data_IF_210983465166
#
_entry.id   IF_210983465166
#
_cell.length_a   1.000
_cell.length_b   1.000
_cell.length_c   1.000
_cell.angle_alpha   90.00
_cell.angle_beta   90.00
_cell.angle_gamma   90.00
#
_symmetry.space_group_name_H-M   'P 1'
#
loop_
_entity.id
_entity.type
_entity.pdbx_description
1 polymer ?
#
# COMPACT_ATOMS: atom_id res chain seq x y z
N UNK A 1 -8.12 -59.16 -35.01
CA UNK A 1 -7.33 -59.12 -33.53
C UNK A 1 -7.40 -57.56 -33.31
N UNK A 2 -8.95 -56.74 -33.11
CA UNK A 2 -9.30 -55.83 -32.99
C UNK A 2 -8.29 -54.99 -31.71
N UNK A 3 -7.82 -53.84 -32.80
CA UNK A 3 -6.96 -52.88 -31.79
C UNK A 3 -7.71 -52.43 -30.21
N UNK A 4 -7.11 -53.09 -29.15
CA UNK A 4 -7.19 -53.18 -27.56
C UNK A 4 -6.04 -51.83 -27.72
N UNK A 5 -4.72 -51.96 -28.27
CA UNK A 5 -3.44 -50.64 -28.54
C UNK A 5 -4.12 -49.28 -28.69
N UNK A 6 -5.65 -48.97 -28.85
CA UNK A 6 -6.25 -47.49 -29.70
C UNK A 6 -6.73 -47.09 -28.87
N UNK A 7 -7.85 -48.26 -27.85
CA UNK A 7 -8.47 -47.63 -27.01
C UNK A 7 -8.10 -47.47 -25.34
N UNK A 8 -6.65 -47.77 -25.43
CA UNK A 8 -5.44 -47.70 -24.39
C UNK A 8 -4.88 -46.33 -24.54
N UNK A 9 -4.30 -45.69 -25.76
CA UNK A 9 -3.62 -44.67 -25.70
C UNK A 9 -5.01 -43.55 -25.93
N UNK A 10 -6.34 -43.34 -26.40
CA UNK A 10 -7.06 -42.55 -26.37
C UNK A 10 -7.66 -42.39 -25.02
N UNK A 11 -7.83 -43.59 -24.02
CA UNK A 11 -8.15 -43.05 -22.46
C UNK A 11 -6.70 -42.65 -21.80
N UNK A 12 -5.29 -42.60 -22.07
CA UNK A 12 -4.46 -42.36 -21.34
C UNK A 12 -4.16 -40.48 -22.22
N UNK A 13 -4.06 -40.30 -22.68
CA UNK A 13 -4.24 -38.96 -23.46
C UNK A 13 -5.60 -37.98 -22.68
N UNK A 14 -6.83 -38.49 -22.63
CA UNK A 14 -8.19 -37.64 -21.92
C UNK A 14 -7.45 -37.80 -20.49
N UNK A 15 -7.29 -38.78 -20.33
CA UNK A 15 -6.82 -39.06 -18.83
C UNK A 15 -6.00 -37.91 -18.29
N UNK A 16 -4.78 -37.76 -18.95
CA UNK A 16 -3.67 -37.14 -18.70
C UNK A 16 -3.98 -35.52 -18.55
N UNK A 17 -4.87 -34.95 -20.07
CA UNK A 17 -5.64 -33.80 -20.12
C UNK A 17 -6.34 -32.95 -18.67
N UNK A 18 -7.22 -34.43 -18.68
CA UNK A 18 -8.50 -33.66 -17.65
C UNK A 18 -7.28 -33.63 -15.89
N UNK A 19 -6.19 -34.54 -15.68
CA UNK A 19 -5.68 -34.18 -14.82
C UNK A 19 -4.86 -32.56 -14.53
N UNK A 20 -4.73 -31.95 -15.82
CA UNK A 20 -3.54 -31.06 -16.43
C UNK A 20 -4.56 -29.85 -15.96
N UNK A 21 -5.48 -29.86 -15.91
CA UNK A 21 -7.02 -29.20 -16.18
C UNK A 21 -7.43 -28.64 -14.60
N UNK A 22 -7.61 -30.05 -14.07
CA UNK A 22 -7.94 -30.10 -12.83
C UNK A 22 -6.83 -29.47 -11.67
N UNK A 23 -5.61 -29.90 -11.91
CA UNK A 23 -4.31 -29.17 -11.46
C UNK A 23 -3.95 -27.22 -11.42
N UNK A 24 -4.23 -27.25 -12.75
CA UNK A 24 -4.59 -25.76 -13.60
C UNK A 24 -6.02 -25.02 -12.76
N UNK A 25 -7.02 -25.30 -12.52
CA UNK A 25 -7.98 -25.05 -12.14
C UNK A 25 -7.79 -25.11 -10.21
N UNK A 26 -7.29 -25.94 -9.55
CA UNK A 26 -6.70 -26.26 -8.54
C UNK A 26 -5.35 -24.44 -8.17
N UNK A 27 -4.79 -24.50 -9.08
CA UNK A 27 -3.59 -23.55 -9.20
C UNK A 27 -4.30 -21.79 -8.97
N UNK A 28 -5.23 -21.45 -9.96
CA UNK A 28 -5.95 -20.52 -9.84
C UNK A 28 -6.65 -20.20 -8.91
N UNK A 29 -7.33 -21.02 -7.75
CA UNK A 29 -7.49 -21.13 -6.54
C UNK A 29 -7.02 -20.47 -5.62
N UNK A 30 -5.99 -20.98 -5.73
CA UNK A 30 -4.70 -20.77 -4.64
C UNK A 30 -3.84 -19.44 -4.78
N UNK A 31 -3.61 -19.23 -6.39
CA UNK A 31 -3.58 -17.86 -6.42
C UNK A 31 -4.39 -16.96 -5.88
N UNK A 32 -5.87 -17.17 -6.44
CA UNK A 32 -6.94 -16.13 -5.88
C UNK A 32 -6.92 -15.78 -4.74
N UNK A 33 -6.53 -16.72 -3.85
CA UNK A 33 -6.47 -16.53 -2.66
C UNK A 33 -5.36 -16.05 -2.02
N UNK A 34 -4.30 -16.36 -2.60
CA UNK A 34 -3.62 -15.85 -1.87
C UNK A 34 -3.12 -13.87 -2.50
N UNK A 35 -4.09 -13.99 -3.68
CA UNK A 35 -4.04 -12.27 -3.90
C UNK A 35 -4.66 -11.59 -3.05
N UNK A 36 -5.68 -12.43 -2.39
CA UNK A 36 -7.11 -11.91 -1.49
C UNK A 36 -6.51 -11.41 -0.56
N UNK A 37 -5.66 -12.71 0.19
CA UNK A 37 -4.61 -12.73 1.01
C UNK A 37 -3.98 -11.30 1.35
N UNK A 38 -2.87 -10.87 0.34
CA UNK A 38 -2.01 -9.96 -0.42
C UNK A 38 -2.67 -8.73 0.25
N UNK A 39 -3.86 -8.21 -0.99
CA UNK A 39 -4.58 -7.06 -1.08
C UNK A 39 -4.84 -6.86 0.33
N UNK A 40 -5.99 -7.68 1.21
CA UNK A 40 -5.95 -7.34 2.17
C UNK A 40 -5.06 -6.66 3.36
N UNK A 41 -3.70 -7.25 3.42
CA UNK A 41 -2.83 -7.00 4.31
C UNK A 41 -2.08 -5.87 3.76
N UNK A 42 -2.39 -5.30 2.19
CA UNK A 42 -1.82 -3.85 1.68
C UNK A 42 -2.97 -2.71 2.17
N UNK A 43 -4.15 -2.92 2.09
CA UNK A 43 -5.33 -2.21 2.40
C UNK A 43 -5.11 -2.02 4.57
N UNK A 44 -4.82 -3.28 5.31
CA UNK A 44 -4.27 -2.80 6.08
C UNK A 44 -3.77 -1.79 6.29
N UNK A 45 -2.22 -2.00 5.84
CA UNK A 45 -1.29 -1.04 5.61
C UNK A 45 -1.43 0.09 5.16
N UNK A 46 -2.24 0.33 4.18
CA UNK A 46 -2.44 1.54 3.79
C UNK A 46 -3.85 2.60 5.17
N UNK A 47 -4.50 1.70 5.65
CA UNK A 47 -5.09 2.75 6.63
C UNK A 47 -4.06 2.35 8.00
N UNK A 48 -3.39 1.95 8.28
CA UNK A 48 -2.43 2.25 8.80
C UNK A 48 -1.49 3.73 8.92
N UNK A 49 -0.97 3.62 7.59
CA UNK A 49 -0.50 5.11 6.87
C UNK A 49 -1.57 6.07 7.27
N UNK A 50 -2.46 5.85 7.25
CA UNK A 50 -3.47 7.08 6.58
C UNK A 50 -3.82 7.38 8.59
N UNK A 51 -3.94 6.59 9.14
CA UNK A 51 -4.27 6.83 10.44
C UNK A 51 -2.80 7.68 11.04
N UNK A 52 -1.52 7.35 10.73
CA UNK A 52 -0.58 8.11 11.10
C UNK A 52 -0.16 9.40 10.61
N UNK A 53 -1.05 9.87 9.43
CA UNK A 53 -1.14 11.12 8.55
C UNK A 53 -1.87 11.90 9.64
N UNK A 54 -3.06 11.17 9.92
CA UNK A 54 -4.24 12.23 10.78
C UNK A 54 -3.79 12.03 12.10
N UNK A 55 -3.13 11.40 12.66
CA UNK A 55 -2.86 11.31 13.90
C UNK A 55 -1.06 12.87 13.98
N UNK A 56 -0.23 12.72 13.49
CA UNK A 56 0.78 13.45 12.99
C UNK A 56 -0.32 14.98 12.59
N UNK A 57 -1.01 15.14 12.02
CA UNK A 57 -1.88 16.09 11.73
C UNK A 57 -2.39 17.03 12.80
N UNK A 58 -2.81 16.05 14.35
CA UNK A 58 -3.54 15.95 15.06
C UNK A 58 -2.59 16.71 16.22
N UNK A 59 -1.74 15.82 16.81
CA UNK A 59 -0.47 16.08 17.50
C UNK A 59 0.42 17.78 16.69
N UNK A 60 0.48 18.13 15.47
CA UNK A 60 0.98 19.60 15.07
C UNK A 60 -0.28 20.67 15.93
N UNK A 61 -1.43 20.40 15.50
CA UNK A 61 -2.33 21.33 15.85
C UNK A 61 -2.40 21.52 17.49
N UNK A 62 -2.32 19.95 17.84
CA UNK A 62 -1.87 20.30 20.01
C UNK A 62 -0.65 20.89 20.03
N UNK A 63 0.47 21.08 19.52
CA UNK A 63 1.64 21.58 19.31
C UNK A 63 1.61 23.10 19.42
N UNK A 64 0.60 23.35 18.15
CA UNK A 64 0.62 24.98 18.06
C UNK A 64 -0.12 25.73 18.90
N UNK A 65 -1.48 24.65 19.48
CA UNK A 65 -2.07 25.31 20.45
C UNK A 65 -1.63 25.73 22.17
N UNK A 66 -0.65 24.57 22.30
CA UNK A 66 -0.09 24.33 23.57
C UNK A 66 1.10 25.72 23.57
N UNK A 67 1.80 25.68 22.36
CA UNK A 67 2.66 26.44 22.44
C UNK A 67 2.00 28.54 22.47
N UNK A 68 1.12 28.45 21.80
CA UNK A 68 0.15 29.90 21.85
C UNK A 68 -0.17 29.94 22.99
N UNK A 69 -0.65 28.62 24.30
CA UNK A 69 -1.18 28.76 25.54
C UNK A 69 -0.10 29.41 26.28
N UNK A 70 1.06 28.90 26.12
CA UNK A 70 2.46 29.33 26.86
C UNK A 70 2.67 30.81 26.69
N UNK A 71 2.80 30.64 24.98
CA UNK A 71 3.54 32.16 24.76
C UNK A 71 2.41 33.07 24.92
N UNK A 72 1.12 32.98 25.78
CA UNK A 72 -0.40 33.98 26.40
C UNK A 72 0.64 33.98 27.61
N UNK A 73 0.69 33.13 28.32
CA UNK A 73 1.05 32.86 29.71
C UNK A 73 2.20 33.85 30.18
N UNK A 74 3.52 33.22 29.37
CA UNK A 74 4.60 34.23 29.29
C UNK A 74 4.38 35.67 28.80
N UNK A 75 3.54 36.05 28.06
CA UNK A 75 2.87 37.34 27.95
C UNK A 75 2.55 37.70 29.39
N UNK A 76 1.69 37.71 29.88
CA UNK A 76 1.34 38.06 30.92
C UNK A 76 1.80 37.84 32.39
N UNK A 77 2.49 37.12 31.96
CA UNK A 77 3.47 36.48 33.01
C UNK A 77 3.95 37.33 33.42
N UNK A 78 5.61 38.26 32.23
CA UNK A 78 6.28 39.51 32.07
C UNK A 78 5.52 40.72 32.20
N UNK A 79 3.86 40.93 31.68
CA UNK A 79 3.19 41.98 31.74
C UNK A 79 3.60 42.24 33.19
N UNK A 80 2.56 41.75 34.35
CA UNK A 80 2.77 41.52 35.30
C UNK A 80 4.12 41.84 36.43
N UNK A 81 4.90 41.26 35.91
CA UNK A 81 6.18 41.45 36.75
C UNK A 81 7.28 42.95 36.36
N UNK A 82 6.66 43.44 34.94
CA UNK A 82 6.72 44.78 34.78
C UNK A 82 6.05 45.70 35.53
N UNK A 83 5.22 45.19 35.09
CA UNK A 83 3.93 46.40 35.93
C UNK A 83 4.16 46.54 37.56
N UNK A 84 4.56 45.84 38.34
CA UNK A 84 5.41 45.63 40.14
C UNK A 84 6.86 46.21 39.66
N UNK A 85 7.26 46.69 38.91
CA UNK A 85 8.54 47.16 38.24
C UNK A 85 8.71 48.92 38.36
N UNK A 86 9.22 50.27 38.46
CA UNK A 86 9.31 50.97 37.89
C UNK A 86 9.57 51.69 36.38
N UNK A 87 9.21 50.83 35.91
CA UNK A 87 9.66 50.12 34.24
C UNK A 87 8.43 50.89 33.56
N UNK A 88 8.35 51.87 32.85
CA UNK A 88 7.84 52.22 32.08
C UNK A 88 7.30 51.60 30.83
N UNK A 89 5.88 51.55 30.92
CA UNK A 89 5.34 50.27 29.83
C UNK A 89 5.65 51.16 28.32
N UNK A 90 5.40 52.34 27.97
CA UNK A 90 5.51 52.89 26.84
C UNK A 90 6.86 52.90 26.66
N UNK A 91 7.91 52.71 27.33
CA UNK A 91 9.55 52.43 27.07
C UNK A 91 9.77 51.85 25.43
N UNK A 92 10.52 52.32 24.72
CA UNK A 92 11.07 51.81 23.39
C UNK A 92 11.55 50.28 23.86
N UNK A 93 12.40 50.18 24.71
CA UNK A 93 12.62 48.97 25.39
C UNK A 93 11.66 47.82 25.49
N UNK A 94 10.86 48.38 26.38
CA UNK A 94 9.44 47.09 26.70
C UNK A 94 9.12 47.02 25.57
N UNK A 95 9.10 47.84 24.48
CA UNK A 95 8.45 47.56 23.20
C UNK A 95 9.12 46.75 22.30
N UNK A 96 10.30 46.82 22.32
CA UNK A 96 11.27 45.87 21.73
C UNK A 96 11.25 44.21 21.59
N UNK A 97 11.16 44.32 23.57
CA UNK A 97 11.28 42.90 24.51
C UNK A 97 9.95 41.91 23.68
N UNK A 98 8.87 42.74 23.76
CA UNK A 98 7.69 41.99 23.10
C UNK A 98 7.39 41.79 21.99
N UNK A 99 7.98 42.63 21.27
CA UNK A 99 7.78 42.29 20.00
C UNK A 99 9.05 41.26 19.34
N UNK A 100 9.83 41.07 20.17
CA UNK A 100 11.51 40.13 19.65
C UNK A 100 10.56 39.01 20.39
N UNK A 101 9.79 38.62 21.35
CA UNK A 101 8.81 37.55 22.13
C UNK A 101 7.80 37.02 20.92
N UNK A 102 7.30 38.31 20.76
CA UNK A 102 6.21 37.49 19.37
C UNK A 102 7.21 37.04 18.18
N UNK A 103 8.02 37.61 17.55
CA UNK A 103 8.95 36.68 16.66
C UNK A 103 9.36 35.94 16.71
N UNK A 104 9.84 35.22 18.05
CA UNK A 104 10.16 33.84 18.55
C UNK A 104 8.90 33.08 18.54
N UNK A 105 8.07 33.55 19.01
CA UNK A 105 6.34 32.69 18.94
C UNK A 105 6.06 32.51 17.42
N UNK A 106 6.18 32.94 16.71
CA UNK A 106 6.03 33.48 15.06
C UNK A 106 7.05 32.14 14.69
N UNK A 107 8.27 32.45 14.68
CA UNK A 107 9.37 31.53 14.38
C UNK A 107 8.95 30.11 14.78
N UNK A 108 8.66 29.74 16.32
CA UNK A 108 8.32 28.46 16.22
C UNK A 108 7.32 27.67 16.00
N UNK A 109 5.99 28.33 15.74
CA UNK A 109 4.89 28.30 15.29
C UNK A 109 5.15 27.62 13.90
N UNK A 110 5.89 28.47 13.42
CA UNK A 110 6.17 28.10 11.64
C UNK A 110 7.64 26.85 11.57
N UNK A 111 8.04 26.65 12.52
CA UNK A 111 8.76 25.37 12.82
C UNK A 111 7.87 24.03 12.63
N UNK A 112 7.11 24.36 13.93
CA UNK A 112 5.97 23.02 14.44
C UNK A 112 5.05 23.04 12.78
N UNK A 113 4.61 23.85 12.30
CA UNK A 113 4.39 23.59 10.72
C UNK A 113 4.82 22.77 10.23
N UNK A 114 6.27 23.33 9.71
CA UNK A 114 7.61 22.56 8.57
C UNK A 114 7.54 21.22 9.32
N UNK A 115 7.75 21.05 10.58
CA UNK A 115 7.80 19.37 10.78
C UNK A 115 6.84 18.35 10.85
N UNK A 116 5.82 19.43 11.00
CA UNK A 116 4.50 18.24 11.32
C UNK A 116 4.36 17.96 9.99
N UNK A 117 4.06 19.30 8.64
CA UNK A 117 3.93 19.09 7.58
C UNK A 117 5.08 17.81 6.64
N UNK A 118 5.69 18.10 7.26
CA UNK A 118 6.99 16.53 6.70
C UNK A 118 6.74 15.39 7.00
N UNK A 119 6.76 15.04 8.70
CA UNK A 119 6.13 14.23 8.54
C UNK A 119 4.43 13.41 8.40
N UNK A 120 3.72 14.25 7.77
CA UNK A 120 2.53 13.83 7.31
C UNK A 120 2.80 13.27 6.07
N UNK A 121 3.52 14.43 5.05
CA UNK A 121 3.75 13.64 3.75
C UNK A 121 4.32 12.64 3.50
N UNK A 122 5.25 12.34 4.51
CA UNK A 122 6.36 11.23 4.82
C UNK A 122 4.95 9.88 4.94
N UNK A 123 4.21 10.14 5.70
CA UNK A 123 2.99 8.98 6.09
C UNK A 123 2.20 8.55 4.58
N UNK A 124 1.89 9.96 3.94
CA UNK A 124 1.09 10.02 2.78
C UNK A 124 1.93 9.06 1.72
N UNK A 125 3.05 9.84 1.83
CA UNK A 125 3.99 8.60 0.19
C UNK A 125 3.70 7.51 0.93
N UNK A 126 3.76 6.78 1.99
CA UNK A 126 3.78 5.63 2.42
C UNK A 126 2.75 4.99 1.83
N UNK A 127 1.25 5.70 1.74
CA UNK A 127 0.04 5.28 1.41
C UNK A 127 0.03 4.93 -0.50
N UNK A 128 0.75 6.25 -0.41
CA UNK A 128 0.86 6.31 -2.02
C UNK A 128 1.66 4.84 -2.76
N UNK A 129 2.73 4.32 -1.77
CA UNK A 129 3.62 3.76 -2.70
C UNK A 129 3.03 2.22 -1.94
N UNK A 130 2.21 1.79 -0.75
CA UNK A 130 0.96 1.24 -0.61
C UNK A 130 0.03 0.92 -2.08
N UNK A 131 -0.54 1.51 -3.09
CA UNK A 131 -1.50 1.65 -3.81
C UNK A 131 -0.58 1.07 -5.19
N UNK A 132 0.47 1.87 -5.10
CA UNK A 132 0.97 1.38 -6.21
C UNK A 132 1.50 -0.19 -6.07
N UNK A 133 1.88 -1.07 -4.86
CA UNK A 133 2.15 -2.25 -4.55
C UNK A 133 0.97 -3.41 -5.38
N UNK A 134 -0.19 -2.29 -4.63
CA UNK A 134 -1.59 -3.49 -4.78
C UNK A 134 -1.86 -3.73 -6.29
N UNK A 135 -1.33 -2.39 -7.39
CA UNK A 135 -1.41 -2.36 -9.00
C UNK A 135 -0.61 -3.13 -9.20
N UNK A 136 0.56 -3.11 -9.08
CA UNK A 136 1.44 -4.30 -8.86
C UNK A 136 1.21 -5.53 -9.00
N UNK A 137 0.84 -5.95 -7.94
CA UNK A 137 0.02 -7.23 -7.27
C UNK A 137 -0.73 -7.72 -8.37
N UNK A 138 -1.93 -6.68 -8.30
CA UNK A 138 -3.16 -7.11 -9.22
C UNK A 138 -3.18 -7.45 -11.04
N UNK A 139 -1.46 -6.45 -11.29
CA UNK A 139 -1.14 -6.78 -12.91
C UNK A 139 -0.39 -8.46 -12.41
N UNK A 140 0.75 -8.50 -11.63
CA UNK A 140 1.12 -9.83 -11.56
C UNK A 140 -0.04 -11.23 -11.38
N UNK A 141 -0.61 -10.90 -10.85
CA UNK A 141 -1.91 -11.60 -10.42
C UNK A 141 -2.52 -12.05 -12.13
N UNK A 142 -2.75 -10.96 -12.71
CA UNK A 142 -3.59 -11.17 -14.26
C UNK A 142 -2.60 -11.75 -15.00
N UNK A 143 -1.41 -11.51 -15.31
CA UNK A 143 -0.26 -12.56 -16.01
C UNK A 143 0.21 -13.80 -15.36
N UNK A 144 0.18 -13.95 -14.19
CA UNK A 144 0.43 -15.26 -13.84
C UNK A 144 -0.85 -16.29 -13.73
N UNK A 145 -1.92 -15.74 -13.98
CA UNK A 145 -3.68 -16.21 -14.39
C UNK A 145 -3.45 -16.24 -15.47
N UNK A 146 -2.85 -15.94 -16.35
CA UNK A 146 -2.98 -15.72 -18.41
C UNK A 146 -1.64 -16.83 -18.42
N UNK A 147 -0.75 -17.29 -17.41
CA UNK A 147 0.52 -17.68 -18.10
C UNK A 147 0.03 -19.45 -17.47
N UNK A 148 -0.25 -19.57 -16.68
CA UNK A 148 -1.26 -20.60 -15.80
C UNK A 148 -2.22 -21.37 -17.23
N UNK A 149 -2.86 -20.44 -17.65
CA UNK A 149 -4.38 -20.82 -18.87
C UNK A 149 -3.31 -21.08 -20.02
N UNK A 150 -2.74 -20.48 -20.63
CA UNK A 150 -2.14 -21.04 -21.73
C UNK A 150 -0.93 -22.24 -21.08
N UNK A 151 0.00 -22.52 -20.69
CA UNK A 151 0.50 -23.12 -20.54
C UNK A 151 -0.55 -24.38 -20.23
N UNK A 152 -1.53 -24.39 -19.69
CA UNK A 152 -2.52 -25.59 -19.39
C UNK A 152 -2.85 -26.00 -20.63
N UNK A 153 -3.46 -25.07 -21.76
CA UNK A 153 -3.54 -25.51 -23.10
C UNK A 153 -2.72 -25.98 -24.13
N UNK A 154 -1.43 -25.53 -23.32
CA UNK A 154 -0.26 -26.38 -24.38
C UNK A 154 -0.05 -27.46 -24.15
N UNK A 155 0.29 -27.75 -22.44
CA UNK A 155 0.39 -29.25 -22.28
C UNK A 155 -0.83 -30.17 -22.88
N UNK A 156 -1.97 -29.54 -23.10
CA UNK A 156 -3.24 -30.35 -23.43
C UNK A 156 -2.92 -30.69 -24.45
N UNK A 157 -2.85 -29.89 -25.57
CA UNK A 157 -2.19 -29.87 -27.11
C UNK A 157 -1.34 -30.95 -27.07
N UNK A 158 0.28 -30.53 -26.50
CA UNK A 158 1.25 -31.07 -26.67
C UNK A 158 0.74 -32.62 -26.24
N UNK A 159 -0.12 -33.09 -25.55
CA UNK A 159 -0.02 -34.55 -24.94
C UNK A 159 -1.35 -35.09 -26.25
N UNK A 160 -2.03 -34.63 -26.66
CA UNK A 160 -2.43 -35.23 -28.17
C UNK A 160 -1.38 -34.88 -29.30
N UNK A 161 -0.49 -34.19 -29.22
CA UNK A 161 0.37 -34.10 -30.53
C UNK A 161 1.63 -35.15 -30.12
N UNK A 162 1.82 -35.52 -29.01
CA UNK A 162 2.79 -36.62 -28.73
C UNK A 162 1.98 -38.27 -28.80
N UNK A 163 0.85 -37.98 -28.64
CA UNK A 163 0.36 -39.76 -28.72
C UNK A 163 0.43 -39.50 -30.11
N UNK A 164 1.39 -40.79 -30.74
CA UNK A 164 1.60 -41.09 -32.06
C UNK A 164 0.32 -41.66 -32.69
N UNK A 165 -0.86 -40.80 -32.85
CA UNK A 165 -1.87 -41.15 -33.43
C UNK A 165 -2.02 -41.35 -34.98
N UNK A 166 -1.09 -42.73 -35.63
CA UNK A 166 -1.45 -42.96 -37.00
C UNK A 166 -2.77 -43.03 -37.40
N UNK A 167 -3.27 -41.64 -38.09
CA UNK A 167 -4.59 -41.15 -38.55
C UNK A 167 -4.62 -42.44 -40.31
N UNK A 168 -3.28 -42.41 -40.66
CA UNK A 168 -3.81 -43.58 -41.39
C UNK A 168 -4.22 -44.90 -41.59
N UNK A 169 -4.00 -45.15 -40.35
CA UNK A 169 -4.37 -46.27 -40.09
C UNK A 169 -6.09 -46.10 -39.12
N UNK A 170 -6.67 -44.86 -39.07
CA UNK A 170 -7.70 -44.73 -39.06
C UNK A 170 -9.11 -44.65 -39.70
N UNK A 171 -8.52 -44.57 -41.03
CA UNK A 171 -9.14 -43.82 -42.76
C UNK A 171 -9.14 -45.17 -43.58
N UNK A 172 -8.32 -46.37 -43.51
CA UNK A 172 -8.10 -47.42 -43.93
C UNK A 172 -8.64 -48.45 -43.58
N UNK A 173 -9.94 -48.77 -43.24
CA UNK A 173 -10.65 -49.93 -42.71
C UNK A 173 -12.21 -49.53 -43.02
#
# INVERSE_FOLDING_TARGET
>A
MCDATLGVTIALAIGSTATSLYQAQQQKKAMAYQQQMEQQKLAIQQRQQEQIAEGEALAMRQRITERKRIAAEEYEQNRSTFSGTDIDLDSPSYGAFFAANKKAKKRDIRNIRLMGTERQLNALYGVQQTRIAQDASRQAYKSSRSAVTTNSVANAFGSFASADINWNKVFDG
#
